data_IF_613734151382
#
_entry.id   IF_613734151382
#
_cell.length_a   1.000
_cell.length_b   1.000
_cell.length_c   1.000
_cell.angle_alpha   90.00
_cell.angle_beta   90.00
_cell.angle_gamma   90.00
#
_symmetry.space_group_name_H-M   'P 1'
#
loop_
_entity.id
_entity.type
_entity.pdbx_description
1 polymer ?
#
# COMPACT_ATOMS: atom_id res chain seq x y z
N UNK A 1 -6.68 -43.46 23.29
CA UNK A 1 -8.44 -42.94 23.67
C UNK A 1 -8.56 -41.94 24.42
N UNK A 2 -7.58 -41.84 25.68
CA UNK A 2 -8.09 -41.19 27.12
C UNK A 2 -7.52 -39.31 26.89
N UNK A 3 -6.68 -39.25 25.89
CA UNK A 3 -6.55 -37.71 25.96
C UNK A 3 -7.19 -37.35 24.69
N UNK A 4 -8.07 -37.37 24.33
CA UNK A 4 -8.90 -36.96 23.54
C UNK A 4 -10.26 -36.24 24.82
N UNK A 5 -10.53 -37.30 25.14
CA UNK A 5 -11.64 -37.05 26.34
C UNK A 5 -11.36 -35.90 27.49
N UNK A 6 -10.01 -36.21 27.97
CA UNK A 6 -9.97 -35.04 29.16
C UNK A 6 -9.72 -33.56 28.14
N UNK A 7 -9.11 -33.85 26.72
CA UNK A 7 -9.26 -32.26 26.05
C UNK A 7 -10.11 -32.02 25.40
N UNK A 8 -11.77 -33.26 25.02
CA UNK A 8 -13.43 -32.12 24.79
C UNK A 8 -13.67 -31.76 26.14
N UNK A 9 -13.49 -32.29 27.52
CA UNK A 9 -14.10 -32.38 28.58
C UNK A 9 -13.44 -30.36 28.73
N UNK A 10 -12.16 -30.79 29.10
CA UNK A 10 -11.53 -29.31 29.09
C UNK A 10 -12.36 -28.00 28.14
N UNK A 11 -12.22 -28.69 26.69
CA UNK A 11 -12.93 -27.40 26.23
C UNK A 11 -14.27 -26.80 26.43
N UNK A 12 -15.42 -27.96 26.78
CA UNK A 12 -16.79 -27.93 27.02
C UNK A 12 -16.29 -27.38 28.58
N UNK A 13 -15.55 -27.44 29.62
CA UNK A 13 -15.70 -26.49 30.69
C UNK A 13 -15.07 -24.90 30.76
N UNK A 14 -14.27 -24.88 29.73
CA UNK A 14 -14.16 -23.40 29.34
C UNK A 14 -15.49 -22.55 28.93
N UNK A 15 -15.90 -23.40 27.61
CA UNK A 15 -17.26 -22.77 27.07
C UNK A 15 -17.89 -22.32 27.92
N UNK A 16 -18.82 -23.17 28.66
CA UNK A 16 -19.75 -23.24 30.19
C UNK A 16 -19.11 -22.07 30.62
N UNK A 17 -18.28 -21.71 31.27
CA UNK A 17 -17.50 -20.78 31.92
C UNK A 17 -17.88 -19.12 31.67
N UNK A 18 -17.52 -19.03 30.01
CA UNK A 18 -17.16 -18.20 29.32
C UNK A 18 -18.73 -17.81 29.54
N UNK A 19 -19.85 -18.62 29.50
CA UNK A 19 -21.43 -17.99 28.39
C UNK A 19 -21.81 -17.97 29.96
N UNK A 20 -21.21 -18.35 31.21
CA UNK A 20 -21.97 -18.03 32.38
C UNK A 20 -21.55 -16.89 32.78
N UNK A 21 -20.64 -16.59 32.58
CA UNK A 21 -19.68 -15.00 32.98
C UNK A 21 -20.45 -13.80 31.69
N UNK A 22 -21.03 -14.35 30.40
CA UNK A 22 -21.63 -13.31 29.77
C UNK A 22 -22.83 -13.44 30.14
N UNK A 23 -23.72 -14.50 30.72
CA UNK A 23 -25.13 -13.70 31.28
C UNK A 23 -25.05 -13.45 32.33
N UNK A 24 -23.98 -13.83 33.64
CA UNK A 24 -24.30 -13.25 34.72
C UNK A 24 -23.49 -11.41 34.67
N UNK A 25 -22.98 -10.97 33.76
CA UNK A 25 -23.04 -9.86 33.26
C UNK A 25 -24.07 -9.06 32.59
N UNK A 26 -24.98 -9.81 32.05
CA UNK A 26 -26.57 -9.36 31.49
C UNK A 26 -27.82 -9.19 32.49
N UNK A 27 -27.69 -10.10 33.97
CA UNK A 27 -27.93 -10.35 34.62
C UNK A 27 -27.96 -9.09 36.05
N UNK A 28 -27.06 -8.25 35.74
CA UNK A 28 -27.33 -7.03 37.11
C UNK A 28 -27.78 -5.61 36.59
N UNK A 29 -28.68 -6.12 35.69
CA UNK A 29 -29.56 -4.59 35.42
C UNK A 29 -30.79 -4.91 35.21
N UNK A 30 -31.57 -5.38 35.97
CA UNK A 30 -33.01 -5.39 36.48
C UNK A 30 -33.30 -5.09 37.78
N UNK A 31 -33.98 -3.78 38.90
CA UNK A 31 -35.31 -3.68 39.13
C UNK A 31 -35.26 -1.94 40.33
N UNK A 32 -35.74 -1.34 39.94
CA UNK A 32 -36.72 -0.43 40.55
C UNK A 32 -36.89 1.22 39.91
N UNK A 33 -38.46 1.59 40.02
CA UNK A 33 -38.98 2.35 38.85
C UNK A 33 -39.07 4.22 39.09
N UNK A 34 -38.97 4.38 37.78
CA UNK A 34 -39.50 6.32 37.92
C UNK A 34 -38.70 7.31 37.30
N UNK A 35 -39.25 8.41 36.88
CA UNK A 35 -39.76 8.34 35.65
C UNK A 35 -39.19 9.70 34.53
N UNK A 36 -39.44 9.51 33.55
CA UNK A 36 -38.79 10.57 32.35
C UNK A 36 -37.56 11.26 32.43
N UNK A 37 -36.71 11.11 31.66
CA UNK A 37 -36.21 11.91 31.02
C UNK A 37 -35.23 11.59 29.82
N UNK A 38 -35.56 12.21 28.57
CA UNK A 38 -34.90 12.14 27.38
C UNK A 38 -33.91 10.78 26.75
N UNK A 39 -34.14 9.74 26.20
CA UNK A 39 -32.88 9.15 25.58
C UNK A 39 -31.64 9.88 24.98
N UNK A 40 -30.28 9.92 25.96
CA UNK A 40 -29.31 10.30 25.20
C UNK A 40 -28.41 8.93 25.05
N UNK A 41 -28.41 8.51 23.69
CA UNK A 41 -28.11 7.30 23.20
C UNK A 41 -26.61 7.70 23.50
N UNK A 42 -26.08 6.78 24.64
CA UNK A 42 -24.51 7.00 24.63
C UNK A 42 -23.57 6.49 23.64
N UNK A 43 -23.19 7.50 22.77
CA UNK A 43 -22.44 6.34 21.53
C UNK A 43 -21.22 5.92 22.86
N UNK A 44 -21.40 4.84 22.56
CA UNK A 44 -20.21 3.86 22.49
C UNK A 44 -18.90 4.53 21.46
N UNK A 45 -17.78 5.56 22.69
CA UNK A 45 -16.85 5.91 21.81
C UNK A 45 -15.38 5.10 21.62
N UNK A 46 -15.53 4.28 20.63
CA UNK A 46 -14.62 3.66 19.70
C UNK A 46 -13.78 4.51 19.85
N UNK A 47 -12.62 4.13 20.93
CA UNK A 47 -11.49 4.37 21.15
C UNK A 47 -10.89 3.77 19.63
N UNK A 48 -10.89 4.33 18.20
CA UNK A 48 -9.76 4.02 17.12
C UNK A 48 -8.44 4.51 17.50
N UNK A 49 -6.89 3.37 17.77
CA UNK A 49 -5.84 3.89 17.68
C UNK A 49 -5.67 4.90 16.56
N UNK A 50 -4.97 5.96 17.10
CA UNK A 50 -4.96 7.08 16.17
C UNK A 50 -3.63 6.24 14.99
N UNK A 51 -4.14 6.07 13.83
CA UNK A 51 -2.42 5.90 13.24
C UNK A 51 -2.57 7.18 12.84
N UNK A 52 -0.58 6.67 12.17
CA UNK A 52 -0.37 7.96 12.17
C UNK A 52 -0.98 8.42 10.50
N UNK A 53 -1.15 9.79 10.11
CA UNK A 53 -1.49 10.38 8.90
C UNK A 53 -0.98 9.74 7.70
N UNK A 54 -1.45 8.77 6.80
CA UNK A 54 -0.55 8.42 6.30
C UNK A 54 -0.42 9.91 5.03
N UNK A 55 0.88 10.14 4.58
CA UNK A 55 1.20 11.66 3.48
C UNK A 55 1.27 10.90 2.39
N UNK A 56 0.76 11.55 1.31
CA UNK A 56 0.69 11.23 -0.23
C UNK A 56 1.90 11.16 -0.82
N UNK A 57 1.90 10.46 -1.18
CA UNK A 57 3.98 10.30 -1.76
C UNK A 57 3.45 11.54 -3.02
N UNK A 58 4.44 12.37 -3.05
CA UNK A 58 5.49 13.22 -4.18
C UNK A 58 5.56 12.59 -5.41
N UNK A 59 4.82 13.19 -6.44
CA UNK A 59 5.67 12.31 -8.16
C UNK A 59 6.03 13.21 -8.73
N UNK A 60 7.02 13.55 -9.10
CA UNK A 60 7.98 14.21 -9.98
C UNK A 60 8.06 13.71 -11.47
N UNK A 61 7.66 12.86 -11.95
CA UNK A 61 7.60 12.39 -13.55
C UNK A 61 8.54 11.24 -13.58
N UNK A 62 9.67 10.82 -12.26
CA UNK A 62 10.61 9.76 -12.24
C UNK A 62 9.76 8.05 -12.45
N UNK A 63 10.20 7.76 -13.36
CA UNK A 63 9.69 6.28 -13.78
C UNK A 63 9.74 5.36 -13.10
N UNK A 64 11.19 5.08 -12.03
CA UNK A 64 10.72 4.76 -11.00
C UNK A 64 9.89 4.54 -9.55
N UNK A 65 9.74 5.64 -9.76
CA UNK A 65 8.25 6.26 -8.50
C UNK A 65 7.06 6.00 -8.87
N UNK A 66 7.01 5.99 -10.42
CA UNK A 66 5.63 5.62 -11.20
C UNK A 66 4.39 4.87 -10.43
N UNK A 67 5.27 3.22 -10.08
CA UNK A 67 4.64 2.38 -9.98
C UNK A 67 3.89 2.27 -8.49
N UNK A 68 4.64 2.87 -7.43
CA UNK A 68 4.93 3.29 -6.31
C UNK A 68 3.91 4.18 -6.15
N UNK A 69 3.80 5.74 -6.77
CA UNK A 69 2.65 6.91 -6.43
C UNK A 69 1.30 6.19 -7.57
N UNK A 70 1.35 5.74 -8.09
CA UNK A 70 0.14 4.84 -9.04
C UNK A 70 -0.81 3.98 -7.82
N UNK A 71 0.21 2.75 -7.30
CA UNK A 71 -0.62 2.19 -6.34
C UNK A 71 -0.79 3.14 -5.20
N UNK A 72 -0.30 3.80 -4.64
CA UNK A 72 -0.83 4.57 -3.16
C UNK A 72 -1.78 5.40 -3.52
N UNK A 73 -1.76 6.42 -4.43
CA UNK A 73 -2.38 7.50 -4.81
C UNK A 73 -3.89 6.53 -5.43
N UNK A 74 -4.06 5.54 -6.09
CA UNK A 74 -4.97 4.58 -6.63
C UNK A 74 -5.72 3.88 -5.16
N UNK A 75 -5.24 3.30 -4.12
CA UNK A 75 -5.53 2.91 -3.07
C UNK A 75 -6.26 4.13 -2.47
N UNK A 76 -5.40 5.24 -1.96
CA UNK A 76 -6.18 6.10 -1.16
C UNK A 76 -6.95 7.23 -1.57
N UNK A 77 -7.20 7.64 -2.55
CA UNK A 77 -7.16 8.74 -3.67
C UNK A 77 -9.05 8.69 -4.49
N UNK A 78 -7.93 7.66 -5.76
CA UNK A 78 -9.04 7.56 -6.72
C UNK A 78 -9.81 6.34 -6.19
N UNK A 79 -10.23 5.55 -5.67
CA UNK A 79 -10.63 4.11 -5.36
C UNK A 79 -11.92 4.89 -4.11
N UNK A 80 -11.50 6.13 -3.29
CA UNK A 80 -12.01 6.45 -2.56
C UNK A 80 -13.27 7.01 -2.96
N UNK A 81 -14.61 6.51 -2.71
CA UNK A 81 -15.66 7.03 -2.98
C UNK A 81 -16.30 7.81 -1.99
N UNK A 82 -15.86 8.25 -0.80
CA UNK A 82 -16.18 10.15 -0.39
C UNK A 82 -15.57 10.63 -0.71
N UNK A 83 -14.91 11.23 -1.90
CA UNK A 83 -14.02 12.00 -2.69
C UNK A 83 -14.37 12.18 -4.24
N UNK A 84 -15.48 13.64 -4.32
CA UNK A 84 -15.35 14.21 -5.21
C UNK A 84 -14.28 14.35 -6.19
N UNK A 85 -14.69 14.21 -7.63
CA UNK A 85 -13.42 14.02 -9.21
C UNK A 85 -12.51 15.32 -9.21
N UNK A 86 -13.48 16.40 -8.68
CA UNK A 86 -12.91 17.85 -8.26
C UNK A 86 -11.53 17.66 -7.22
N UNK A 87 -12.09 17.20 -5.87
CA UNK A 87 -11.11 16.65 -4.90
C UNK A 87 -10.36 15.72 -5.16
N UNK A 88 -10.54 14.61 -5.74
CA UNK A 88 -9.43 13.99 -6.32
C UNK A 88 -7.97 14.61 -7.01
N UNK A 89 -9.02 15.63 -7.84
CA UNK A 89 -8.31 16.58 -8.82
C UNK A 89 -6.91 17.64 -7.99
N UNK A 90 -7.68 18.13 -6.95
CA UNK A 90 -6.82 18.86 -5.85
C UNK A 90 -5.41 17.89 -5.35
N UNK A 91 -5.72 16.70 -4.77
CA UNK A 91 -4.87 15.76 -4.25
C UNK A 91 -4.04 15.62 -5.42
N UNK A 92 -4.42 15.08 -6.67
CA UNK A 92 -3.50 14.64 -7.45
C UNK A 92 -2.43 16.34 -8.03
N UNK A 93 -3.12 17.38 -7.55
CA UNK A 93 -2.28 18.34 -8.53
C UNK A 93 -1.23 18.63 -7.17
N UNK A 94 -2.19 18.54 -6.18
CA UNK A 94 -0.58 18.89 -5.04
C UNK A 94 0.30 17.86 -4.16
N UNK A 95 -0.07 16.40 -5.41
CA UNK A 95 0.99 15.44 -5.03
C UNK A 95 2.02 15.43 -6.12
N UNK A 96 1.91 16.27 -7.55
CA UNK A 96 2.68 16.36 -8.26
C UNK A 96 3.40 17.33 -8.74
N UNK A 97 4.47 17.08 -9.10
CA UNK A 97 5.87 18.08 -9.28
C UNK A 97 6.51 18.01 -10.52
N UNK A 98 7.35 18.80 -11.08
CA UNK A 98 8.48 19.13 -12.24
C UNK A 98 7.62 18.31 -13.49
N UNK A 99 8.24 17.42 -14.30
CA UNK A 99 7.69 17.18 -15.24
C UNK A 99 5.72 16.47 -15.46
N UNK A 100 5.51 16.01 -14.12
CA UNK A 100 4.19 15.46 -13.96
C UNK A 100 3.21 16.04 -13.66
N UNK A 101 3.63 17.41 -12.91
CA UNK A 101 2.61 17.99 -12.99
C UNK A 101 2.31 19.42 -14.61
N UNK A 102 3.77 19.47 -15.36
CA UNK A 102 3.32 19.76 -16.60
C UNK A 102 2.62 18.92 -17.61
N UNK A 103 2.49 17.49 -17.84
CA UNK A 103 1.53 16.66 -18.42
C UNK A 103 0.12 16.89 -18.42
N UNK A 104 -0.41 17.48 -16.99
CA UNK A 104 -1.93 17.71 -16.69
C UNK A 104 -1.69 19.29 -16.72
N UNK A 105 -1.34 19.76 -17.06
CA UNK A 105 -0.89 21.55 -16.65
C UNK A 105 -2.27 22.38 -17.79
N UNK A 106 -2.48 21.88 -19.03
CA UNK A 106 -3.44 22.62 -19.72
C UNK A 106 -4.64 22.45 -19.19
N UNK A 107 -5.09 21.04 -18.02
CA UNK A 107 -6.26 21.12 -17.98
C UNK A 107 -6.86 22.02 -16.55
N UNK A 108 -8.09 22.80 -16.47
CA UNK A 108 -7.94 23.03 -15.45
C UNK A 108 -8.62 22.53 -14.81
N UNK A 109 -8.51 22.68 -13.10
CA UNK A 109 -9.18 21.80 -12.07
C UNK A 109 -10.59 22.00 -12.27
N UNK A 110 -10.97 20.55 -12.49
CA UNK A 110 -12.58 20.54 -12.71
C UNK A 110 -12.52 18.78 -12.41
N UNK A 111 -14.22 18.52 -12.17
CA UNK A 111 -14.44 17.14 -12.02
C UNK A 111 -14.42 16.52 -13.13
N UNK A 112 -15.09 17.56 -14.33
CA UNK A 112 -14.77 16.48 -15.64
C UNK A 112 -13.53 16.67 -16.57
N UNK A 113 -12.52 17.27 -15.97
CA UNK A 113 -11.04 17.06 -16.02
C UNK A 113 -9.97 16.14 -15.11
N UNK A 114 -10.81 15.83 -14.12
CA UNK A 114 -10.38 14.69 -13.40
C UNK A 114 -9.66 13.47 -14.06
N UNK A 115 -10.78 13.05 -14.89
CA UNK A 115 -10.73 11.73 -15.38
C UNK A 115 -9.16 11.67 -16.51
N UNK A 116 -9.66 12.59 -17.38
CA UNK A 116 -8.41 12.78 -18.31
C UNK A 116 -7.21 13.22 -17.62
N UNK A 117 -6.96 14.14 -16.89
CA UNK A 117 -6.00 14.03 -16.16
C UNK A 117 -4.73 12.85 -15.83
N UNK A 118 -5.96 12.46 -14.98
CA UNK A 118 -5.49 10.42 -14.59
C UNK A 118 -5.16 9.85 -15.56
N UNK A 119 -5.79 9.64 -16.90
CA UNK A 119 -5.36 9.09 -17.98
C UNK A 119 -3.95 9.66 -18.85
N UNK A 120 -4.31 10.72 -18.67
CA UNK A 120 -3.43 11.32 -19.42
C UNK A 120 -1.34 11.12 -18.70
N UNK A 121 -1.46 11.15 -17.13
CA UNK A 121 -0.46 10.34 -16.36
C UNK A 121 -0.57 9.07 -16.96
N UNK A 122 -1.14 8.12 -16.28
CA UNK A 122 -1.25 6.73 -16.87
C UNK A 122 -0.79 6.48 -18.32
N UNK A 123 -0.85 7.21 -19.52
CA UNK A 123 -0.90 7.44 -20.48
C UNK A 123 1.19 7.25 -20.94
N UNK A 124 1.09 8.23 -20.12
CA UNK A 124 2.79 8.72 -20.02
C UNK A 124 3.65 7.71 -19.80
N UNK A 125 3.34 7.23 -18.43
CA UNK A 125 4.23 6.91 -17.35
C UNK A 125 3.73 5.34 -16.95
N UNK A 126 2.80 5.51 -17.93
CA UNK A 126 2.08 3.55 -17.47
C UNK A 126 2.45 2.85 -18.85
N UNK A 127 3.54 2.84 -19.31
CA UNK A 127 4.15 2.38 -20.65
C UNK A 127 4.98 1.11 -19.96
N UNK A 128 4.38 -0.20 -19.77
CA UNK A 128 5.23 -1.48 -19.39
C UNK A 128 6.28 -1.45 -19.92
N UNK A 129 6.52 -1.48 -21.26
CA UNK A 129 7.58 -2.08 -22.18
C UNK A 129 8.39 -0.97 -21.89
N UNK A 130 8.14 0.58 -22.17
CA UNK A 130 9.13 1.66 -22.04
C UNK A 130 9.69 1.11 -19.85
N UNK A 131 8.49 1.33 -19.47
CA UNK A 131 9.32 0.57 -17.73
C UNK A 131 10.04 -0.75 -17.91
N UNK A 132 10.15 -1.54 -18.49
CA UNK A 132 10.64 -2.84 -18.64
C UNK A 132 12.18 -2.28 -19.25
N UNK A 133 11.85 -1.69 -20.29
CA UNK A 133 13.47 -1.22 -20.86
C UNK A 133 14.37 -0.63 -19.98
N UNK A 134 13.45 0.30 -19.51
CA UNK A 134 14.05 1.04 -18.46
C UNK A 134 14.80 0.29 -17.48
N UNK A 135 14.10 0.00 -16.57
CA UNK A 135 14.47 -1.13 -15.48
C UNK A 135 15.47 -2.39 -16.21
N UNK A 136 15.68 -2.88 -17.38
CA UNK A 136 16.20 -3.81 -17.91
C UNK A 136 17.84 -3.17 -18.03
N UNK A 137 17.78 -2.04 -18.92
CA UNK A 137 18.87 -1.00 -19.07
C UNK A 137 19.76 -0.22 -17.92
N UNK A 138 18.84 0.04 -16.46
CA UNK A 138 19.55 0.05 -16.07
C UNK A 138 20.43 -1.04 -15.05
N UNK A 139 19.59 -2.32 -15.00
CA UNK A 139 20.24 -3.40 -14.36
C UNK A 139 21.43 -3.81 -15.60
N UNK A 140 21.27 -3.22 -16.25
CA UNK A 140 22.52 -3.66 -17.09
C UNK A 140 23.79 -2.77 -17.35
N UNK A 141 23.56 -1.89 -17.26
CA UNK A 141 24.21 -0.24 -16.83
C UNK A 141 24.35 -0.12 -15.35
N UNK A 142 24.24 -1.32 -14.37
CA UNK A 142 24.83 -0.60 -13.31
C UNK A 142 25.87 -0.69 -13.10
N UNK A 143 26.91 0.39 -12.18
CA UNK A 143 28.00 0.55 -12.86
C UNK A 143 29.22 -0.33 -11.92
N UNK A 144 30.43 -0.77 -12.37
CA UNK A 144 31.10 -2.02 -12.02
C UNK A 144 31.82 -0.96 -10.02
N UNK A 145 31.83 -2.07 -9.26
CA UNK A 145 32.22 -1.86 -8.06
C UNK A 145 33.93 -1.87 -8.03
N UNK A 146 34.13 -0.51 -9.02
CA UNK A 146 35.92 -0.12 -8.71
C UNK A 146 36.67 -0.14 -7.93
N UNK A 147 35.95 -0.23 -6.43
CA UNK A 147 36.60 -0.07 -5.14
C UNK A 147 35.88 -1.45 -4.24
N UNK A 148 36.30 -2.43 -4.17
CA UNK A 148 35.66 -3.11 -3.05
C UNK A 148 35.34 -2.97 -1.96
N UNK A 149 34.67 -2.11 -1.72
CA UNK A 149 34.69 -1.80 -0.07
C UNK A 149 32.87 -2.27 0.17
N UNK A 150 32.86 -2.90 1.44
CA UNK A 150 31.66 -3.49 2.07
C UNK A 150 30.36 -2.86 1.49
N UNK A 151 30.36 -1.00 1.89
CA UNK A 151 29.18 -0.67 1.44
C UNK A 151 29.31 -0.80 0.03
N UNK A 152 29.65 -0.43 -0.61
CA UNK A 152 29.84 0.01 -2.34
C UNK A 152 29.19 -1.62 -2.97
N UNK A 153 29.59 -2.10 -2.52
CA UNK A 153 28.98 -3.82 -2.82
C UNK A 153 27.48 -3.89 -2.41
N UNK A 154 27.33 -3.60 -1.21
CA UNK A 154 25.95 -3.63 -0.64
C UNK A 154 24.85 -2.42 -1.30
N UNK A 155 25.65 -1.69 -1.92
CA UNK A 155 24.55 -0.93 -2.71
C UNK A 155 24.48 -1.37 -4.29
N UNK A 156 25.17 -1.84 -4.74
CA UNK A 156 25.38 -2.61 -5.79
C UNK A 156 24.14 -3.55 -6.38
N UNK A 157 24.49 -4.63 -5.09
CA UNK A 157 23.33 -5.63 -4.64
C UNK A 157 21.69 -5.12 -4.43
N UNK A 158 21.86 -4.15 -3.61
CA UNK A 158 20.51 -3.48 -3.01
C UNK A 158 19.90 -2.76 -4.49
N UNK A 159 20.56 -2.26 -5.52
CA UNK A 159 20.28 -1.57 -6.55
C UNK A 159 19.60 -2.30 -7.49
N UNK A 160 20.70 -3.89 -7.46
CA UNK A 160 20.26 -4.82 -8.26
C UNK A 160 18.66 -5.51 -8.20
N UNK A 161 18.48 -5.59 -7.16
CA UNK A 161 17.58 -5.63 -6.54
C UNK A 161 16.11 -5.81 -6.69
N UNK A 162 16.47 -4.49 -6.02
CA UNK A 162 15.01 -3.40 -6.88
C UNK A 162 14.84 -3.00 -8.38
N UNK A 163 15.65 -3.01 -9.17
CA UNK A 163 15.36 -3.63 -10.78
C UNK A 163 14.88 -4.69 -10.92
N UNK A 164 14.96 -5.46 -10.23
CA UNK A 164 14.62 -7.13 -10.68
C UNK A 164 13.42 -7.07 -9.80
N UNK A 165 13.49 -6.79 -8.88
CA UNK A 165 11.84 -6.47 -7.80
C UNK A 165 10.76 -5.84 -9.05
N UNK A 166 11.10 -4.63 -9.38
CA UNK A 166 10.16 -3.45 -10.68
C UNK A 166 10.02 -4.61 -11.72
N UNK A 167 10.93 -5.22 -12.45
CA UNK A 167 11.03 -6.36 -13.20
C UNK A 167 9.64 -6.98 -13.10
N UNK A 168 9.69 -7.71 -11.84
CA UNK A 168 8.64 -8.52 -11.51
C UNK A 168 7.52 -8.32 -11.12
N UNK A 169 7.14 -7.23 -10.91
CA UNK A 169 5.95 -6.37 -10.55
C UNK A 169 5.45 -5.59 -11.70
N UNK A 170 6.00 -5.61 -12.79
CA UNK A 170 5.52 -5.39 -14.34
C UNK A 170 5.48 -6.86 -14.73
N UNK A 171 5.22 -8.27 -14.43
CA UNK A 171 4.85 -9.42 -14.71
C UNK A 171 6.44 -9.75 -15.16
N UNK A 172 7.32 -9.55 -15.67
CA UNK A 172 8.36 -10.34 -16.14
C UNK A 172 9.07 -11.56 -15.19
N UNK A 173 9.04 -12.44 -16.20
CA UNK A 173 9.62 -13.99 -15.25
C UNK A 173 10.81 -13.46 -14.60
N UNK A 174 11.15 -13.00 -13.49
CA UNK A 174 12.71 -12.73 -13.03
C UNK A 174 12.89 -13.71 -11.70
N UNK A 175 11.85 -14.50 -11.68
CA UNK A 175 12.18 -16.32 -11.26
C UNK A 175 12.97 -17.14 -11.44
N UNK A 176 13.24 -17.07 -13.18
CA UNK A 176 13.90 -17.73 -13.81
C UNK A 176 15.09 -17.60 -14.58
N UNK A 177 15.71 -16.27 -14.01
CA UNK A 177 16.86 -15.65 -14.49
C UNK A 177 17.94 -15.83 -14.06
N UNK A 178 18.09 -16.34 -12.68
CA UNK A 178 18.82 -16.41 -11.52
C UNK A 178 20.49 -16.87 -12.24
N UNK A 179 20.78 -17.78 -13.24
CA UNK A 179 21.73 -18.19 -14.14
C UNK A 179 22.07 -16.71 -14.89
N UNK A 180 21.36 -16.25 -15.67
CA UNK A 180 21.88 -15.17 -16.07
C UNK A 180 22.11 -14.18 -15.72
N UNK A 181 21.55 -13.48 -14.22
CA UNK A 181 21.81 -12.17 -13.57
C UNK A 181 22.72 -12.51 -12.57
N UNK A 182 23.13 -13.80 -12.11
CA UNK A 182 24.50 -14.10 -11.90
C UNK A 182 25.70 -14.11 -12.81
N UNK A 183 25.69 -14.49 -14.17
CA UNK A 183 26.41 -14.51 -15.04
C UNK A 183 26.79 -12.55 -15.46
N UNK A 184 25.77 -11.96 -15.80
CA UNK A 184 25.54 -10.60 -15.82
C UNK A 184 26.34 -9.80 -14.94
N UNK A 185 25.99 -10.00 -13.41
CA UNK A 185 26.60 -9.47 -12.74
C UNK A 185 27.52 -9.44 -12.08
N UNK A 186 28.05 -10.96 -12.29
CA UNK A 186 29.81 -11.12 -12.11
C UNK A 186 30.78 -10.34 -13.40
N UNK A 187 29.90 -10.39 -14.34
CA UNK A 187 30.74 -9.28 -15.26
C UNK A 187 31.18 -7.82 -14.85
N UNK A 188 30.23 -7.47 -13.61
CA UNK A 188 30.42 -6.67 -13.18
C UNK A 188 31.02 -6.28 -11.89
N UNK A 189 31.41 -7.11 -11.30
CA UNK A 189 32.28 -6.93 -10.00
C UNK A 189 33.49 -7.06 -10.26
#
# INVERSE_FOLDING_TARGET
>A
MHERDIFETAIFGTLANVEKFINSSRDTQASAPSPTVSASESIARQVTPQLPTIVLPSFDGNYNDWLRFRDTFESLIHSNSSLSDIQRFHYLNSALRGPAVRAIQSLGVSDVNYKLAWEGLKSRYEDPVSLIHHHTNALLELTSVKRHSSSSLREFIDSAKNHVLALGALGEPVNTWDTLLVLVLSKKN
#
